data_IF_336448282664
#
_entry.id   IF_336448282664
#
_cell.length_a   1.000
_cell.length_b   1.000
_cell.length_c   1.000
_cell.angle_alpha   90.00
_cell.angle_beta   90.00
_cell.angle_gamma   90.00
#
_symmetry.space_group_name_H-M   'P 1'
#
loop_
_entity.id
_entity.type
_entity.pdbx_description
1 polymer ?
#
# COMPACT_ATOMS: atom_id res chain seq x y z
N UNK A 1 -9.55 10.37 -8.25
CA UNK A 1 -10.68 11.40 -7.04
C UNK A 1 -10.72 10.14 -5.80
N UNK A 2 -10.74 8.34 -6.21
CA UNK A 2 -10.47 7.61 -5.17
C UNK A 2 -9.07 7.95 -4.41
N UNK A 3 -7.84 8.04 -5.28
CA UNK A 3 -6.62 8.01 -4.77
C UNK A 3 -6.48 9.24 -3.93
N UNK A 4 -6.53 10.38 -4.02
CA UNK A 4 -6.46 11.54 -3.14
C UNK A 4 -7.14 11.47 -1.83
N UNK A 5 -8.46 10.70 -1.78
CA UNK A 5 -8.97 10.41 -0.76
C UNK A 5 -8.49 9.24 0.18
N UNK A 6 -8.19 8.28 -0.57
CA UNK A 6 -7.40 7.04 0.26
C UNK A 6 -5.90 8.06 0.67
N UNK A 7 -5.09 8.56 0.26
CA UNK A 7 -3.85 9.29 0.51
C UNK A 7 -4.06 10.27 1.66
N UNK A 8 -5.66 10.76 1.92
CA UNK A 8 -5.92 11.64 3.04
C UNK A 8 -6.04 10.84 4.07
N UNK A 9 -6.85 10.06 4.33
CA UNK A 9 -7.09 8.99 4.79
C UNK A 9 -5.90 8.37 5.71
N UNK A 10 -5.37 7.18 4.77
CA UNK A 10 -4.35 6.48 5.33
C UNK A 10 -2.70 7.50 5.89
N UNK A 11 -3.36 8.57 5.13
CA UNK A 11 -1.91 10.01 6.24
C UNK A 11 -2.18 9.99 7.57
N UNK A 12 -3.88 10.29 7.86
CA UNK A 12 -4.39 10.54 8.84
C UNK A 12 -4.39 9.58 9.98
N UNK A 13 -4.60 8.19 8.92
CA UNK A 13 -4.99 6.85 9.97
C UNK A 13 -3.09 6.55 10.75
N UNK A 14 -2.35 6.86 9.86
CA UNK A 14 -0.55 6.54 10.44
C UNK A 14 -0.21 7.49 11.23
N UNK A 15 -0.88 9.01 11.23
CA UNK A 15 -0.04 9.97 12.24
C UNK A 15 -0.66 9.57 13.44
N UNK A 16 -1.88 8.97 13.23
CA UNK A 16 -2.86 8.63 14.83
C UNK A 16 -2.59 7.40 15.45
N UNK A 17 -1.61 6.52 14.69
CA UNK A 17 -1.28 5.33 15.17
C UNK A 17 0.33 5.44 15.61
N UNK A 18 1.07 6.75 15.16
CA UNK A 18 2.12 6.46 15.73
C UNK A 18 2.81 6.21 17.43
N UNK A 19 3.56 5.87 17.74
CA UNK A 19 3.96 5.55 19.38
C UNK A 19 2.62 3.96 19.64
N UNK A 20 1.67 3.88 18.99
CA UNK A 20 0.76 2.68 19.18
C UNK A 20 0.79 1.85 18.49
N UNK A 21 1.52 1.25 17.55
CA UNK A 21 1.85 0.12 16.50
C UNK A 21 2.81 -0.98 17.48
N UNK A 22 2.93 -1.83 17.83
CA UNK A 22 3.43 -3.05 18.13
C UNK A 22 4.57 -3.06 17.43
N UNK A 23 5.70 -2.67 17.68
CA UNK A 23 7.38 -3.08 17.14
C UNK A 23 7.46 -4.45 16.81
N UNK A 24 7.14 -5.30 17.64
CA UNK A 24 7.10 -6.69 17.21
C UNK A 24 6.30 -7.19 16.32
N UNK A 25 4.97 -6.38 16.05
CA UNK A 25 3.97 -6.78 14.88
C UNK A 25 4.68 -6.10 13.64
N UNK A 26 5.16 -4.67 13.50
CA UNK A 26 6.15 -4.35 12.18
C UNK A 26 7.15 -5.17 11.92
N UNK A 27 8.14 -5.70 12.79
CA UNK A 27 9.28 -6.79 12.29
C UNK A 27 8.46 -7.95 11.93
N UNK A 28 7.40 -8.42 12.41
CA UNK A 28 6.76 -9.95 11.55
C UNK A 28 6.38 -9.64 10.34
N UNK A 29 6.05 -8.38 9.98
CA UNK A 29 5.28 -7.76 9.18
C UNK A 29 6.29 -7.59 7.54
N UNK A 30 7.83 -6.82 8.61
CA UNK A 30 8.83 -6.33 7.45
C UNK A 30 9.32 -7.96 6.99
N UNK A 31 9.65 -9.08 8.06
CA UNK A 31 9.92 -10.25 7.96
C UNK A 31 9.19 -11.17 6.72
N UNK A 32 7.77 -10.66 6.60
CA UNK A 32 6.88 -11.69 5.92
C UNK A 32 7.38 -10.74 4.34
N UNK A 33 7.64 -9.46 4.38
CA UNK A 33 7.61 -8.82 2.78
C UNK A 33 8.91 -8.88 2.42
N UNK A 34 10.22 -9.47 3.39
CA UNK A 34 11.78 -9.67 2.55
C UNK A 34 11.41 -11.07 1.94
N UNK A 35 10.45 -12.03 2.44
CA UNK A 35 10.07 -13.27 1.74
C UNK A 35 10.05 -12.91 0.11
N UNK A 36 9.52 -11.58 0.01
CA UNK A 36 8.93 -11.85 -1.48
C UNK A 36 9.80 -10.97 -2.69
N UNK A 37 11.38 -10.55 -2.09
CA UNK A 37 12.19 -9.66 -2.86
C UNK A 37 13.01 -10.98 -4.28
N UNK A 38 12.99 -12.27 -4.18
CA UNK A 38 13.41 -12.88 -4.67
C UNK A 38 12.51 -13.59 -5.45
N UNK A 39 10.99 -13.30 -4.76
CA UNK A 39 9.89 -14.27 -4.96
C UNK A 39 9.40 -13.92 -6.52
N UNK A 40 9.35 -15.15 -7.63
CA UNK A 40 9.03 -14.91 -9.01
C UNK A 40 7.74 -14.39 -9.11
N UNK A 41 7.26 -13.61 -9.50
CA UNK A 41 5.89 -12.98 -10.18
C UNK A 41 5.01 -14.21 -11.03
N UNK A 42 3.80 -14.91 -10.09
CA UNK A 42 2.88 -15.78 -10.57
C UNK A 42 1.34 -14.94 -10.00
N UNK A 43 0.49 -16.30 -10.15
CA UNK A 43 -1.02 -15.94 -9.67
C UNK A 43 -0.82 -15.74 -8.88
N UNK A 44 -0.12 -16.94 -7.82
CA UNK A 44 -0.15 -17.52 -6.07
C UNK A 44 0.44 -16.49 -5.87
N UNK A 45 1.90 -16.04 -6.14
CA UNK A 45 2.79 -15.21 -5.22
C UNK A 45 1.94 -13.91 -5.03
N UNK A 46 1.63 -13.11 -6.48
CA UNK A 46 0.84 -12.17 -6.32
C UNK A 46 -0.45 -11.97 -5.57
N UNK A 47 -1.19 -12.94 -5.29
CA UNK A 47 -2.34 -13.22 -4.19
C UNK A 47 -1.35 -13.11 -2.61
N UNK A 48 -1.18 -13.87 -2.20
CA UNK A 48 -0.16 -14.03 -1.16
C UNK A 48 0.67 -12.59 -0.96
N UNK A 49 0.80 -11.83 -1.95
CA UNK A 49 1.18 -10.18 -1.87
C UNK A 49 0.86 -9.39 -1.39
N UNK A 50 -0.32 -9.61 -1.94
CA UNK A 50 -1.76 -8.38 -2.21
C UNK A 50 -2.23 -8.39 -0.57
N UNK A 51 -2.27 -9.91 -0.06
CA UNK A 51 -2.86 -10.22 1.20
C UNK A 51 -1.97 -9.69 2.41
N UNK A 52 -0.64 -9.90 2.20
CA UNK A 52 0.12 -9.07 3.08
C UNK A 52 0.17 -7.53 3.06
N UNK A 53 0.27 -6.86 1.81
CA UNK A 53 -0.01 -5.86 1.60
C UNK A 53 -0.90 -5.12 2.41
N UNK A 54 -2.28 -5.88 2.15
CA UNK A 54 -3.73 -5.28 2.94
C UNK A 54 -3.47 -5.26 4.91
N UNK A 55 -2.67 -6.37 4.94
CA UNK A 55 -2.72 -6.68 6.40
C UNK A 55 -1.96 -5.53 7.22
N UNK A 56 -0.70 -5.12 6.48
CA UNK A 56 -0.16 -4.19 6.72
C UNK A 56 -0.53 -2.33 6.74
N UNK A 57 -1.68 -2.72 5.92
CA UNK A 57 -2.27 -1.27 5.34
C UNK A 57 -3.54 -0.95 7.13
N UNK A 58 -3.76 -2.38 6.95
CA UNK A 58 -5.00 -2.61 8.05
C UNK A 58 -4.35 -2.36 9.46
N UNK A 59 -2.86 -2.61 9.74
CA UNK A 59 -2.08 -2.62 10.85
C UNK A 59 -2.32 -1.12 10.84
N UNK A 60 -1.61 -0.27 10.23
CA UNK A 60 -1.77 0.78 10.38
C UNK A 60 -3.07 1.96 10.89
N UNK A 61 -4.11 1.39 10.06
CA UNK A 61 -5.28 1.81 10.26
C UNK A 61 -5.90 1.52 11.44
N UNK A 62 -6.02 0.33 11.96
CA UNK A 62 -7.15 -0.22 13.33
C UNK A 62 -5.66 0.32 14.51
N UNK A 63 -4.37 0.72 14.76
CA UNK A 63 -4.09 1.28 15.65
C UNK A 63 -4.22 2.85 15.94
N UNK A 64 -5.12 3.79 15.08
CA UNK A 64 -5.10 5.10 15.07
C UNK A 64 -5.97 5.81 15.80
N UNK A 65 -6.94 4.32 16.44
CA UNK A 65 -8.03 4.96 17.71
C UNK A 65 -8.96 5.50 17.32
N UNK A 66 -9.27 6.25 16.09
CA UNK A 66 -10.41 6.38 15.49
C UNK A 66 -11.58 5.89 14.79
N UNK A 67 -12.02 5.29 15.65
CA UNK A 67 -13.60 4.39 15.03
C UNK A 67 -14.14 4.46 13.70
N UNK A 68 -14.63 6.09 13.07
CA UNK A 68 -14.64 6.21 11.81
C UNK A 68 -13.89 6.71 11.18
N UNK A 69 -12.75 6.90 11.07
CA UNK A 69 -11.58 6.59 10.40
C UNK A 69 -10.85 5.39 9.74
N UNK A 70 -11.46 4.74 10.79
CA UNK A 70 -11.22 3.06 10.52
C UNK A 70 -12.63 2.59 9.73
N UNK A 71 -14.25 2.98 9.88
CA UNK A 71 -15.05 3.16 8.65
C UNK A 71 -15.10 3.36 7.61
N UNK A 72 -14.30 4.28 7.88
CA UNK A 72 -13.98 5.06 6.26
C UNK A 72 -12.83 4.41 5.56
N UNK A 73 -12.08 3.81 5.69
CA UNK A 73 -11.05 3.00 5.26
C UNK A 73 -11.62 1.71 4.47
N UNK A 74 -12.47 0.95 5.50
CA UNK A 74 -13.11 -0.13 5.24
C UNK A 74 -13.86 -0.08 4.19
N UNK A 75 -14.82 1.17 4.36
CA UNK A 75 -15.67 1.43 3.08
C UNK A 75 -14.99 1.40 1.56
N UNK A 76 -13.81 2.11 1.76
CA UNK A 76 -12.83 1.92 0.52
C UNK A 76 -12.29 0.90 -0.07
N UNK A 77 -12.39 -0.37 1.26
CA UNK A 77 -11.31 -1.49 1.01
C UNK A 77 -11.32 -1.94 -0.49
N UNK A 78 -12.52 -2.16 -1.21
CA UNK A 78 -12.46 -2.58 -2.18
C UNK A 78 -11.69 -2.00 -3.53
N UNK A 79 -11.94 -0.45 -3.83
CA UNK A 79 -11.69 -0.07 -4.35
C UNK A 79 -9.74 0.04 -4.19
N UNK A 80 -9.03 0.41 -2.75
CA UNK A 80 -7.81 0.12 -2.60
C UNK A 80 -7.49 -1.26 -2.55
N UNK A 81 -8.09 -2.57 -2.89
CA UNK A 81 -7.97 -3.87 -3.33
C UNK A 81 -7.61 -3.68 -4.88
N UNK A 82 -8.58 -3.25 -5.49
CA UNK A 82 -8.55 -2.87 -6.92
C UNK A 82 -7.29 -2.03 -7.64
N UNK A 83 -7.00 -1.26 -6.70
CA UNK A 83 -5.71 0.14 -6.89
C UNK A 83 -4.83 -0.94 -7.30
N UNK A 84 -4.41 -1.92 -5.15
CA UNK A 84 -3.15 -2.32 -5.68
C UNK A 84 -2.53 -3.38 -6.21
N UNK A 85 -4.22 -4.12 -7.24
CA UNK A 85 -3.95 -5.22 -8.04
C UNK A 85 -3.75 -4.92 -9.86
N UNK A 86 -3.81 -3.75 -9.50
CA UNK A 86 -3.39 -2.79 -10.96
C UNK A 86 -1.60 -2.27 -10.33
N UNK A 87 -1.95 -1.69 -9.59
CA UNK A 87 -0.54 -1.17 -9.67
C UNK A 87 0.74 -1.89 -9.29
N UNK A 88 0.52 -3.36 -8.99
CA UNK A 88 1.20 -4.98 -9.08
C UNK A 88 1.23 -5.42 -10.42
N UNK A 89 0.50 -4.80 -11.14
CA UNK A 89 0.99 -4.99 -13.11
C UNK A 89 2.29 -4.30 -13.37
N UNK A 90 2.74 -2.86 -12.87
CA UNK A 90 3.73 -2.37 -13.14
C UNK A 90 4.91 -1.74 -12.48
N UNK A 91 5.27 -2.70 -11.09
CA UNK A 91 5.61 -3.05 -10.22
C UNK A 91 6.40 -3.87 -9.59
N UNK A 92 7.38 -3.78 -9.43
CA UNK A 92 8.43 -5.26 -8.98
C UNK A 92 7.88 -5.56 -7.14
N UNK A 93 7.93 -6.73 -6.73
CA UNK A 93 7.66 -6.88 -5.85
C UNK A 93 9.11 -6.50 -4.72
N UNK A 94 10.22 -6.44 -5.46
CA UNK A 94 11.73 -5.92 -4.75
C UNK A 94 11.59 -4.34 -4.71
N UNK A 95 11.17 -3.57 -5.52
CA UNK A 95 10.52 -2.21 -5.21
C UNK A 95 9.81 -1.89 -4.64
N UNK A 96 8.39 -2.36 -4.19
CA UNK A 96 7.33 -2.41 -3.66
C UNK A 96 7.93 -2.73 -1.82
N UNK A 97 8.85 -3.66 -1.79
CA UNK A 97 9.10 -4.34 -0.49
C UNK A 97 10.07 -2.93 0.04
N UNK A 98 11.27 -2.53 -1.07
CA UNK A 98 11.53 -1.74 -0.15
C UNK A 98 11.13 -0.16 0.09
N UNK A 99 9.67 0.13 -0.55
CA UNK A 99 8.85 0.96 0.31
C UNK A 99 8.24 1.04 1.54
N UNK A 100 7.55 -0.42 1.42
CA UNK A 100 6.85 -0.81 2.85
C UNK A 100 7.86 -1.21 3.98
N UNK A 101 9.50 -1.60 3.69
CA UNK A 101 10.32 -1.56 4.80
C UNK A 101 10.65 -0.37 5.16
N UNK A 102 10.87 1.18 3.93
CA UNK A 102 10.96 2.26 4.69
C UNK A 102 10.19 2.75 5.34
N UNK A 103 8.39 2.29 5.45
CA UNK A 103 7.36 3.09 6.25
C UNK A 103 7.99 2.27 7.53
N UNK A 104 7.97 0.91 7.54
CA UNK A 104 8.21 0.08 9.09
C UNK A 104 9.22 0.62 9.46
N UNK A 105 10.85 1.09 8.94
CA UNK A 105 11.71 1.66 9.76
C UNK A 105 11.77 2.98 10.17
N UNK A 106 10.76 4.05 9.45
CA UNK A 106 10.66 4.99 10.13
C UNK A 106 9.12 5.09 11.01
N UNK A 107 8.41 4.21 11.19
CA UNK A 107 7.80 3.65 12.11
C UNK A 107 7.84 3.54 13.63
N UNK A 108 9.56 2.46 13.24
CA UNK A 108 9.92 2.27 14.38
C UNK A 108 11.04 3.06 14.93
N UNK A 109 11.17 3.95 14.36
CA UNK A 109 12.01 5.17 14.47
C UNK A 109 11.01 6.05 15.48
N UNK A 110 9.64 6.09 15.54
CA UNK A 110 9.10 7.01 15.88
C UNK A 110 8.71 8.19 15.26
N UNK A 111 9.59 8.46 14.00
CA UNK A 111 9.79 9.92 13.30
C UNK A 111 8.60 10.49 12.12
N UNK A 112 7.75 10.81 12.56
CA UNK A 112 6.51 11.12 11.87
C UNK A 112 7.00 11.99 10.15
N UNK A 113 7.97 12.77 10.48
CA UNK A 113 8.42 13.39 8.75
C UNK A 113 8.42 12.36 8.16
N UNK A 114 9.15 11.10 8.53
CA UNK A 114 9.85 9.90 7.90
C UNK A 114 8.90 9.08 7.14
N UNK A 115 7.94 8.66 8.52
CA UNK A 115 6.43 7.96 8.07
C UNK A 115 5.99 9.03 6.80
N UNK A 116 5.78 9.87 7.31
CA UNK A 116 4.71 10.51 6.00
C UNK A 116 5.10 10.32 4.61
N UNK A 117 6.07 10.49 4.61
CA UNK A 117 7.26 11.13 3.61
C UNK A 117 7.01 9.65 2.82
N UNK A 118 7.37 8.51 3.20
CA UNK A 118 7.59 7.52 2.84
C UNK A 118 6.64 6.70 2.78
N UNK A 119 5.11 6.84 3.08
CA UNK A 119 3.82 6.46 3.07
C UNK A 119 3.28 7.06 1.82
N UNK A 120 3.48 8.32 1.63
CA UNK A 120 3.23 9.82 0.15
C UNK A 120 3.63 9.06 -0.80
N UNK A 121 5.18 9.04 -0.63
CA UNK A 121 6.36 7.96 -1.68
C UNK A 121 5.70 6.92 -2.02
N UNK A 122 5.23 5.91 -1.57
CA UNK A 122 4.24 4.79 -1.44
C UNK A 122 3.24 5.00 -2.48
N UNK A 123 2.24 5.51 -1.97
CA UNK A 123 0.61 6.07 -2.22
C UNK A 123 1.13 6.51 -3.74
N UNK A 124 1.47 7.86 -4.30
CA UNK A 124 2.48 8.23 -5.02
C UNK A 124 2.19 7.02 -6.31
N UNK A 125 3.87 6.77 -5.77
CA UNK A 125 4.09 5.41 -6.71
C UNK A 125 2.95 4.32 -7.36
N UNK A 126 2.35 3.98 -6.05
CA UNK A 126 1.29 3.30 -6.84
C UNK A 126 0.02 4.02 -7.71
N UNK A 127 -0.01 5.33 -7.22
CA UNK A 127 -1.11 6.12 -8.31
C UNK A 127 -0.81 6.04 -9.45
N UNK A 128 0.85 6.54 -9.64
CA UNK A 128 1.39 6.43 -10.99
C UNK A 128 1.43 5.45 -11.84
N UNK A 129 1.79 4.21 -11.13
CA UNK A 129 1.76 2.98 -11.84
C UNK A 129 0.51 2.40 -12.26
N UNK A 130 -0.51 3.00 -10.93
CA UNK A 130 -1.89 2.19 -11.90
C UNK A 130 -2.77 3.16 -13.36
N UNK A 131 -2.47 4.17 -12.79
CA UNK A 131 -2.61 5.70 -14.37
C UNK A 131 -2.11 4.78 -15.44
N UNK A 132 -1.01 4.34 -15.27
CA UNK A 132 0.06 3.61 -16.94
C UNK A 132 -1.16 2.52 -17.18
N UNK A 133 -0.99 1.56 -16.12
CA UNK A 133 -1.42 0.34 -16.64
C UNK A 133 -3.23 0.51 -16.99
N UNK A 134 -4.04 1.84 -16.28
CA UNK A 134 -5.43 1.90 -17.09
C UNK A 134 -5.58 2.41 -18.52
N UNK A 135 -4.41 3.57 -18.80
CA UNK A 135 -4.23 4.37 -19.70
C UNK A 135 -3.54 3.16 -20.72
N UNK A 136 -3.07 1.85 -20.57
CA UNK A 136 -2.73 1.09 -21.41
C UNK A 136 -4.02 0.28 -21.87
N UNK A 137 -4.80 -0.13 -21.54
CA UNK A 137 -6.04 -0.17 -21.58
C UNK A 137 -6.58 0.33 -22.66
N UNK A 138 -7.11 1.66 -22.49
CA UNK A 138 -7.53 2.61 -23.31
C UNK A 138 -6.94 2.10 -24.89
N UNK A 139 -5.89 2.64 -24.91
CA UNK A 139 -4.74 2.66 -26.12
C UNK A 139 -5.15 1.69 -26.66
N UNK A 140 -5.25 0.17 -25.89
CA UNK A 140 -5.45 -0.85 -26.57
C UNK A 140 -6.77 -1.31 -27.47
N UNK A 141 -7.79 -0.90 -26.69
CA UNK A 141 -9.62 -0.92 -27.40
C UNK A 141 -9.16 0.08 -28.44
N UNK A 142 -9.14 1.34 -28.04
CA UNK A 142 -8.66 2.03 -29.56
C UNK A 142 -7.93 2.00 -30.63
N UNK A 143 -7.71 0.25 -30.28
CA UNK A 143 -6.65 0.22 -31.05
C UNK A 143 -7.23 -0.97 -32.53
N UNK A 144 -8.32 -1.89 -31.20
CA UNK A 144 -9.00 -3.05 -31.83
C UNK A 144 -10.97 -2.33 -32.46
N UNK A 145 -10.67 -1.15 -32.30
CA UNK A 145 -11.77 -0.54 -33.36
C UNK A 145 -11.59 0.13 -34.65
N UNK A 146 -10.32 0.42 -34.79
CA UNK A 146 -9.97 0.61 -36.36
C UNK A 146 -9.58 -0.77 -37.05
#
# INVERSE_FOLDING_TARGET
MYLEIRETLESLAVKKSIGKISIEQLEKVGESFKKFIDKPVNAESCIQYLALDKKFHDLLSQNCGNKKLIELLANLQEQIHWLRNISLKRITFAGSVKEHLAIIEALKKNDEKLIIKALLQHLERAKESSLIEVNSWNSTSNSLLK
#
